data_IF_584859440421
#
_entry.id   IF_584859440421
#
_cell.length_a   1.000
_cell.length_b   1.000
_cell.length_c   1.000
_cell.angle_alpha   90.00
_cell.angle_beta   90.00
_cell.angle_gamma   90.00
#
_symmetry.space_group_name_H-M   'P 1'
#
loop_
_entity.id
_entity.type
_entity.pdbx_description
1 polymer ?
#
# COMPACT_ATOMS: atom_id res chain seq x y z
N UNK A 1 13.45 3.93 5.70
CA UNK A 1 13.95 5.41 4.92
C UNK A 1 14.26 6.45 6.39
N UNK A 2 15.75 6.55 6.09
CA UNK A 2 16.38 7.94 7.13
C UNK A 2 15.85 8.98 6.11
N UNK A 3 15.42 9.94 6.83
CA UNK A 3 15.39 11.37 6.04
C UNK A 3 16.88 11.88 5.72
N UNK A 4 17.47 11.62 4.43
CA UNK A 4 18.32 12.08 3.67
C UNK A 4 18.35 13.69 4.03
N UNK A 5 20.31 13.83 4.47
CA UNK A 5 20.28 15.19 4.95
C UNK A 5 20.77 15.33 6.72
N UNK A 6 19.47 14.44 7.67
CA UNK A 6 19.45 14.45 8.89
C UNK A 6 19.13 15.90 9.23
N UNK A 7 19.79 17.02 10.19
CA UNK A 7 19.49 18.35 10.39
C UNK A 7 18.98 19.88 9.07
N UNK A 8 19.31 19.03 7.94
CA UNK A 8 19.34 20.13 6.99
C UNK A 8 17.23 19.87 6.22
N UNK A 9 16.61 20.69 7.11
CA UNK A 9 15.35 20.40 6.46
C UNK A 9 15.19 20.96 5.19
N UNK A 10 15.51 21.67 4.79
CA UNK A 10 15.52 22.27 3.43
C UNK A 10 15.99 21.70 2.17
N UNK A 11 17.05 20.68 2.13
CA UNK A 11 17.34 19.45 1.57
C UNK A 11 16.77 18.66 1.50
N UNK A 12 16.55 18.07 2.78
CA UNK A 12 15.48 17.10 2.80
C UNK A 12 14.32 16.99 2.31
N UNK A 13 13.16 18.33 2.42
CA UNK A 13 11.92 19.08 1.75
C UNK A 13 12.17 18.59 0.20
N UNK A 14 12.96 19.63 -0.26
CA UNK A 14 13.28 19.68 -1.72
C UNK A 14 13.49 18.18 -2.66
N UNK A 15 14.22 17.36 -2.01
CA UNK A 15 14.92 16.13 -2.59
C UNK A 15 13.53 14.96 -1.84
N UNK A 16 12.71 14.89 -1.27
CA UNK A 16 11.52 14.21 -1.19
C UNK A 16 10.27 15.00 -2.03
N UNK A 17 10.20 16.02 -2.03
CA UNK A 17 9.67 16.76 -3.89
C UNK A 17 10.04 16.68 -4.64
N UNK A 18 10.61 16.17 -4.49
CA UNK A 18 11.60 15.74 -6.05
C UNK A 18 11.64 14.32 -6.71
N UNK A 19 11.68 13.32 -5.77
CA UNK A 19 11.48 11.83 -5.71
C UNK A 19 9.61 11.94 -6.08
N UNK A 20 8.91 12.46 -4.75
CA UNK A 20 7.63 12.28 -5.30
C UNK A 20 7.14 12.38 -6.83
N UNK A 21 7.37 13.88 -7.18
CA UNK A 21 6.79 14.17 -8.75
C UNK A 21 7.81 13.76 -9.79
N UNK A 22 9.03 12.87 -9.41
CA UNK A 22 9.78 12.01 -10.03
C UNK A 22 8.96 10.49 -10.33
N UNK A 23 8.46 9.92 -9.05
CA UNK A 23 7.01 8.76 -9.08
C UNK A 23 6.11 9.29 -9.54
N UNK A 24 5.12 10.05 -9.25
CA UNK A 24 4.00 10.58 -10.31
C UNK A 24 3.88 10.12 -11.61
N UNK A 25 4.91 11.36 -11.89
CA UNK A 25 5.56 11.25 -13.78
C UNK A 25 5.97 10.09 -14.29
N UNK A 26 6.67 8.91 -13.62
CA UNK A 26 7.03 7.44 -13.72
C UNK A 26 5.61 6.80 -14.12
N UNK A 27 4.99 6.86 -12.80
CA UNK A 27 3.96 6.45 -12.76
C UNK A 27 2.49 6.80 -13.92
N UNK A 28 2.22 8.00 -14.59
CA UNK A 28 1.68 8.54 -15.13
C UNK A 28 1.98 8.11 -16.43
N UNK A 29 3.03 8.04 -16.74
CA UNK A 29 3.74 7.79 -17.95
C UNK A 29 3.47 6.15 -18.43
N UNK A 30 4.07 5.24 -17.21
CA UNK A 30 3.54 3.78 -17.62
C UNK A 30 2.01 3.62 -17.70
N UNK A 31 1.01 4.13 -16.83
CA UNK A 31 -0.39 3.94 -16.78
C UNK A 31 -0.96 4.46 -18.30
N UNK A 32 -0.23 5.50 -18.81
CA UNK A 32 -0.51 6.05 -20.14
C UNK A 32 -0.53 5.12 -21.09
N UNK A 33 0.41 4.71 -21.25
CA UNK A 33 0.78 2.90 -22.37
C UNK A 33 -0.18 2.54 -22.28
N UNK A 34 -0.92 1.72 -21.37
CA UNK A 34 -2.00 0.97 -21.42
C UNK A 34 -3.73 1.44 -21.31
N UNK A 35 -3.90 2.81 -21.48
CA UNK A 35 -4.98 3.46 -21.18
C UNK A 35 -4.83 4.70 -22.87
N UNK A 36 -4.05 5.36 -23.00
CA UNK A 36 -4.04 6.23 -23.58
C UNK A 36 -4.91 7.51 -24.06
N UNK A 37 -5.60 8.11 -22.76
CA UNK A 37 -6.64 8.99 -22.47
C UNK A 37 -6.03 10.13 -23.02
N UNK A 38 -6.84 11.30 -23.52
CA UNK A 38 -6.26 12.75 -23.82
C UNK A 38 -5.84 12.89 -23.27
N UNK A 39 -5.88 13.39 -21.75
CA UNK A 39 -5.87 14.03 -20.22
C UNK A 39 -4.62 13.15 -20.34
N UNK A 40 -4.30 12.02 -19.97
CA UNK A 40 -3.33 11.91 -19.58
C UNK A 40 -1.83 11.39 -20.41
N UNK A 41 -2.26 11.49 -21.54
CA UNK A 41 -1.49 11.65 -22.53
C UNK A 41 -0.80 13.31 -22.81
N UNK A 42 -2.01 14.17 -21.98
CA UNK A 42 -1.18 15.62 -21.47
C UNK A 42 -0.56 15.83 -20.88
N UNK A 43 -1.32 15.25 -19.51
CA UNK A 43 0.14 15.13 -18.33
C UNK A 43 1.35 14.29 -18.55
N UNK A 44 1.41 13.17 -19.13
CA UNK A 44 2.66 12.99 -19.25
C UNK A 44 3.62 13.87 -20.58
N UNK A 45 3.02 14.44 -21.43
CA UNK A 45 4.03 15.36 -22.40
C UNK A 45 4.54 16.77 -21.16
N UNK A 46 3.54 17.07 -20.12
CA UNK A 46 3.87 18.40 -19.64
C UNK A 46 4.92 17.45 -18.64
N UNK A 47 5.15 16.18 -17.75
CA UNK A 47 5.79 15.75 -17.06
C UNK A 47 7.45 15.40 -17.48
N UNK A 48 7.43 14.81 -19.00
CA UNK A 48 8.53 13.85 -19.31
C UNK A 48 9.49 14.79 -19.31
N UNK A 49 9.60 16.57 -19.58
CA UNK A 49 10.47 16.98 -19.44
C UNK A 49 10.77 17.81 -18.18
N UNK A 50 10.25 18.10 -17.33
CA UNK A 50 10.65 18.12 -15.63
C UNK A 50 11.29 16.78 -15.12
N UNK A 51 10.75 15.36 -15.43
CA UNK A 51 11.35 14.40 -15.00
C UNK A 51 12.94 14.19 -15.68
N UNK A 52 13.08 14.39 -16.89
CA UNK A 52 14.37 14.38 -17.33
C UNK A 52 15.23 14.87 -16.25
N UNK A 53 14.80 16.39 -15.99
CA UNK A 53 15.79 17.21 -15.00
C UNK A 53 15.63 16.89 -14.22
N UNK A 54 14.17 16.74 -13.29
CA UNK A 54 14.44 16.35 -11.86
C UNK A 54 15.34 14.76 -11.71
N UNK A 55 15.45 13.84 -12.32
CA UNK A 55 15.72 12.54 -12.17
C UNK A 55 17.68 12.25 -12.63
N UNK A 56 17.93 13.83 -13.10
CA UNK A 56 19.59 14.12 -13.31
C UNK A 56 19.82 14.58 -11.18
N UNK A 57 18.99 15.86 -11.40
CA UNK A 57 18.89 16.53 -10.11
C UNK A 57 19.20 15.21 -8.77
N UNK A 58 18.02 14.23 -9.03
CA UNK A 58 18.19 13.68 -7.73
C UNK A 58 19.45 12.29 -7.64
N UNK A 59 19.88 12.09 -9.12
CA UNK A 59 20.67 11.01 -8.50
C UNK A 59 21.49 12.07 -8.34
N UNK A 60 22.17 12.87 -8.20
CA UNK A 60 23.20 13.77 -7.94
C UNK A 60 22.95 13.81 -6.44
N UNK A 61 22.20 14.45 -5.95
CA UNK A 61 21.65 14.81 -4.49
C UNK A 61 22.11 13.55 -3.76
N UNK A 62 20.98 12.50 -3.94
CA UNK A 62 21.15 11.51 -3.48
C UNK A 62 21.98 10.72 -3.49
N UNK A 63 22.98 10.67 -4.46
CA UNK A 63 24.37 9.59 -4.49
C UNK A 63 25.28 10.33 -3.40
N UNK A 64 25.45 12.03 -3.36
CA UNK A 64 25.79 12.70 -2.71
C UNK A 64 25.69 12.71 -0.90
N UNK A 65 24.14 12.66 -0.79
CA UNK A 65 23.27 12.51 0.37
C UNK A 65 23.31 11.56 1.12
N UNK A 66 23.29 10.34 0.51
CA UNK A 66 23.22 8.79 0.87
C UNK A 66 24.45 8.24 0.84
N UNK A 67 25.52 8.31 0.26
CA UNK A 67 26.60 7.52 0.24
C UNK A 67 27.77 8.20 0.25
N UNK A 68 27.93 9.87 0.43
CA UNK A 68 29.04 10.82 0.38
C UNK A 68 29.74 10.95 -0.62
N UNK A 69 31.00 11.28 -0.42
CA UNK A 69 31.83 11.46 -1.68
C UNK A 69 32.51 10.43 -2.36
N UNK A 70 31.90 9.26 -1.93
CA UNK A 70 33.01 7.82 -2.45
C UNK A 70 31.58 6.70 -2.39
N UNK A 71 30.45 7.32 -2.66
CA UNK A 71 29.45 6.70 -2.97
C UNK A 71 29.61 5.70 -3.91
N UNK A 72 30.27 5.64 -5.02
CA UNK A 72 30.12 4.42 -6.16
C UNK A 72 31.51 3.60 -5.89
N UNK A 73 31.92 3.43 -4.25
CA UNK A 73 33.06 2.71 -4.69
C UNK A 73 32.63 1.37 -3.04
N UNK A 74 31.84 2.17 -2.62
CA UNK A 74 31.10 1.57 -1.18
C UNK A 74 30.33 0.18 -1.86
N UNK A 75 30.18 0.05 -3.09
CA UNK A 75 28.77 -0.73 -3.79
C UNK A 75 27.67 -0.91 -3.25
N UNK A 76 26.93 0.28 -2.72
CA UNK A 76 25.83 0.69 -1.97
C UNK A 76 24.43 0.27 -2.70
N UNK A 77 23.77 -1.07 -2.94
CA UNK A 77 22.78 -1.75 -3.26
C UNK A 77 21.64 -0.45 -3.77
N UNK A 78 21.60 0.42 -2.88
CA UNK A 78 20.81 1.74 -2.88
C UNK A 78 20.77 2.54 -3.84
N UNK A 79 22.16 2.66 -4.18
CA UNK A 79 22.85 3.75 -5.64
C UNK A 79 22.55 2.82 -6.91
N UNK A 80 22.47 1.68 -6.61
CA UNK A 80 22.31 0.58 -7.96
C UNK A 80 20.56 0.38 -8.28
N UNK A 81 19.87 0.77 -7.17
CA UNK A 81 18.30 0.45 -7.58
C UNK A 81 17.73 2.35 -7.60
N UNK A 82 19.07 3.13 -7.30
CA UNK A 82 18.36 4.19 -7.56
C UNK A 82 19.13 4.81 -8.95
N UNK A 83 20.01 4.48 -9.55
CA UNK A 83 20.68 3.93 -10.55
C UNK A 83 19.75 3.34 -12.05
N UNK A 84 19.28 2.14 -11.92
CA UNK A 84 18.27 1.76 -12.65
C UNK A 84 16.93 2.45 -12.77
N UNK A 85 16.44 2.47 -11.32
CA UNK A 85 15.03 3.84 -11.82
C UNK A 85 15.22 5.17 -12.37
N UNK A 86 16.45 5.59 -12.14
CA UNK A 86 16.62 6.57 -13.13
C UNK A 86 16.81 6.42 -14.34
N UNK A 87 17.45 5.17 -14.95
CA UNK A 87 17.61 4.79 -16.44
C UNK A 87 16.76 4.33 -16.74
N UNK A 88 15.62 3.67 -16.14
CA UNK A 88 14.19 3.38 -16.73
C UNK A 88 13.37 4.34 -16.80
N UNK A 89 13.15 5.87 -15.81
CA UNK A 89 12.09 7.21 -16.20
C UNK A 89 13.03 8.00 -16.82
N UNK A 90 14.40 8.29 -17.44
CA UNK A 90 15.06 8.70 -18.46
C UNK A 90 14.18 8.15 -19.58
N UNK A 91 14.36 6.60 -19.93
CA UNK A 91 14.07 6.26 -20.82
C UNK A 91 12.75 5.91 -21.40
N UNK A 92 11.50 5.91 -20.30
CA UNK A 92 10.13 6.29 -20.60
C UNK A 92 10.16 7.84 -20.60
N UNK A 93 10.62 9.03 -20.24
CA UNK A 93 10.25 10.40 -20.55
C UNK A 93 10.85 10.41 -21.89
N UNK A 94 12.28 10.12 -22.37
CA UNK A 94 12.68 10.11 -23.83
C UNK A 94 11.60 9.40 -25.01
N UNK A 95 11.13 8.33 -24.67
CA UNK A 95 10.21 7.80 -25.38
C UNK A 95 8.90 8.38 -26.06
N UNK A 96 8.66 9.09 -25.00
CA UNK A 96 7.60 10.17 -25.10
C UNK A 96 7.66 11.52 -25.45
N UNK A 97 9.03 12.14 -25.56
CA UNK A 97 9.67 13.08 -26.23
C UNK A 97 9.41 12.82 -27.55
N UNK A 98 10.00 11.49 -27.89
CA UNK A 98 10.87 11.48 -29.67
C UNK A 98 9.28 10.96 -30.46
N UNK A 99 9.01 10.18 -29.24
CA UNK A 99 7.73 9.62 -30.57
C UNK A 99 5.69 10.37 -29.92
N UNK A 100 5.55 11.41 -29.35
CA UNK A 100 4.43 12.00 -28.32
C UNK A 100 4.82 12.81 -29.69
N UNK A 101 3.24 13.51 -29.61
CA UNK A 101 2.48 14.34 -30.55
C UNK A 101 3.24 16.00 -30.16
N UNK A 102 3.57 16.23 -31.19
CA UNK A 102 4.82 17.80 -31.13
C UNK A 102 3.70 19.15 -31.07
N UNK A 103 2.39 19.19 -31.13
CA UNK A 103 1.18 20.00 -31.52
C UNK A 103 1.73 20.67 -29.55
N UNK A 104 1.62 22.17 -29.54
CA UNK A 104 1.75 22.66 -28.48
C UNK A 104 -0.02 22.13 -27.83
N UNK A 105 0.03 22.47 -26.72
CA UNK A 105 -1.78 21.85 -26.26
C UNK A 105 -2.21 23.26 -25.88
N UNK A 106 -3.61 22.95 -26.33
CA UNK A 106 -4.37 24.57 -26.48
C UNK A 106 -4.93 25.08 -24.55
N UNK A 107 -5.01 26.05 -24.87
CA UNK A 107 -5.84 26.82 -23.53
C UNK A 107 -6.29 26.23 -22.73
N UNK A 108 -7.55 25.05 -23.60
CA UNK A 108 -8.80 24.18 -23.05
C UNK A 108 -7.88 22.97 -22.08
N UNK A 109 -6.60 22.48 -22.96
CA UNK A 109 -5.96 21.36 -22.25
C UNK A 109 -5.06 21.48 -21.14
N UNK A 110 -4.64 23.23 -20.92
CA UNK A 110 -3.90 23.28 -20.26
C UNK A 110 -4.68 23.61 -19.02
N UNK A 111 -5.47 24.07 -19.32
CA UNK A 111 -6.61 24.60 -17.73
C UNK A 111 -7.52 22.51 -17.74
N UNK A 112 -7.67 21.92 -18.73
CA UNK A 112 -7.60 20.70 -17.90
C UNK A 112 -7.05 19.87 -17.40
N UNK A 113 -5.42 19.88 -17.73
CA UNK A 113 -4.37 19.62 -16.89
C UNK A 113 -4.33 20.35 -15.58
N UNK A 114 -4.39 21.38 -15.54
CA UNK A 114 -4.36 22.10 -13.99
C UNK A 114 -4.69 21.61 -13.11
N UNK A 115 -6.56 21.65 -13.74
CA UNK A 115 -7.67 21.01 -12.84
C UNK A 115 -7.46 19.18 -12.10
N UNK A 116 -6.71 18.50 -13.58
CA UNK A 116 -6.59 17.49 -13.05
C UNK A 116 -5.38 17.20 -12.17
N UNK A 117 -4.32 17.57 -12.41
CA UNK A 117 -3.18 17.37 -11.64
C UNK A 117 -2.76 17.13 -9.99
N UNK A 118 -3.55 17.75 -9.99
CA UNK A 118 -3.11 17.30 -8.13
C UNK A 118 -4.11 16.12 -7.81
N UNK A 119 -5.57 15.42 -8.81
CA UNK A 119 -6.05 14.61 -8.42
C UNK A 119 -5.16 12.80 -8.91
N UNK A 120 -4.05 13.56 -10.30
CA UNK A 120 -3.13 12.29 -10.60
C UNK A 120 -2.02 12.35 -9.39
N UNK A 121 -1.13 13.14 -8.76
CA UNK A 121 -0.04 13.21 -8.02
C UNK A 121 -0.86 12.97 -7.06
N UNK A 122 -1.72 13.43 -6.16
CA UNK A 122 -2.01 13.27 -4.62
C UNK A 122 -2.09 11.32 -4.45
N UNK A 123 -2.39 10.90 -5.26
CA UNK A 123 -2.62 9.31 -5.11
C UNK A 123 -1.30 8.48 -4.71
N UNK A 124 -0.33 9.15 -5.79
CA UNK A 124 1.03 8.60 -5.35
C UNK A 124 1.89 9.41 -4.67
N UNK A 125 1.25 9.93 -3.56
CA UNK A 125 2.44 10.34 -2.90
C UNK A 125 2.98 9.19 -1.63
N UNK A 126 4.04 9.51 -1.90
CA UNK A 126 4.77 8.21 -0.89
C UNK A 126 4.80 8.52 0.88
N UNK A 127 4.13 7.84 1.47
CA UNK A 127 4.04 7.62 2.67
C UNK A 127 5.09 8.73 3.11
N UNK A 128 6.67 8.30 2.94
CA UNK A 128 7.59 9.09 3.71
C UNK A 128 7.17 10.89 3.58
N UNK A 129 6.58 11.13 2.28
CA UNK A 129 6.67 12.85 2.03
C UNK A 129 5.91 13.17 3.57
N UNK A 130 4.33 13.08 3.39
CA UNK A 130 3.99 13.31 4.62
C UNK A 130 4.93 13.44 6.28
N UNK A 131 5.65 12.29 6.32
CA UNK A 131 6.23 11.91 7.77
C UNK A 131 7.36 13.13 7.25
N UNK A 132 8.47 13.66 5.72
CA UNK A 132 9.48 14.55 6.21
C UNK A 132 8.43 15.86 6.07
N UNK A 133 7.60 16.03 5.65
CA UNK A 133 6.72 17.29 6.07
C UNK A 133 6.43 18.09 7.10
N UNK A 134 5.87 17.11 7.71
CA UNK A 134 4.64 17.22 9.04
C UNK A 134 5.00 16.50 10.28
N UNK A 135 5.48 15.38 10.26
CA UNK A 135 6.59 14.57 11.01
C UNK A 135 7.42 15.38 12.37
N UNK A 136 7.52 16.32 11.99
CA UNK A 136 8.76 16.83 13.04
C UNK A 136 7.62 17.96 14.02
N UNK A 137 6.17 18.11 13.55
CA UNK A 137 5.17 19.30 14.16
C UNK A 137 4.90 18.80 15.20
N UNK A 138 4.23 17.51 15.36
CA UNK A 138 3.81 16.80 16.49
C UNK A 138 4.41 15.55 16.71
N UNK A 139 5.49 14.76 17.53
CA UNK A 139 5.39 13.88 17.46
C UNK A 139 4.87 12.81 18.64
N UNK A 140 3.72 12.92 19.34
CA UNK A 140 2.95 12.82 20.78
C UNK A 140 1.39 12.36 19.77
N UNK A 141 1.13 12.76 19.08
CA UNK A 141 -0.35 12.00 18.50
C UNK A 141 -0.37 10.54 17.70
N UNK A 142 -1.10 9.48 19.09
CA UNK A 142 -0.80 8.62 18.56
C UNK A 142 -2.47 8.20 18.02
N UNK A 143 -2.51 7.56 17.30
CA UNK A 143 -3.60 6.47 16.64
C UNK A 143 -4.09 5.43 17.25
N UNK A 144 -4.53 5.34 18.25
CA UNK A 144 -4.80 4.64 19.47
C UNK A 144 -6.18 4.36 20.63
N UNK A 145 -6.88 3.24 20.60
CA UNK A 145 -7.53 3.02 21.69
C UNK A 145 -9.14 3.98 21.43
N UNK A 146 -8.93 4.48 19.90
CA UNK A 146 -10.38 5.56 19.79
C UNK A 146 -10.18 6.94 20.00
N UNK A 147 -9.07 7.42 20.70
CA UNK A 147 -8.73 8.73 20.64
C UNK A 147 -9.54 9.98 19.54
N UNK A 148 -9.44 10.63 19.53
CA UNK A 148 -9.75 11.80 18.36
C UNK A 148 -8.70 11.77 17.28
N UNK A 149 -7.98 11.85 17.86
CA UNK A 149 -6.82 11.34 16.27
C UNK A 149 -7.68 10.27 15.59
N UNK A 150 -7.46 9.05 16.58
CA UNK A 150 -8.20 7.52 15.55
C UNK A 150 -9.55 7.58 15.10
N UNK A 151 -10.26 8.60 15.88
CA UNK A 151 -11.93 8.80 15.46
C UNK A 151 -11.77 9.44 14.15
N UNK A 152 -11.10 10.41 13.66
CA UNK A 152 -10.84 10.99 12.49
C UNK A 152 -10.36 10.65 11.38
N UNK A 153 -9.04 9.85 11.83
CA UNK A 153 -8.85 8.65 10.77
C UNK A 153 -9.58 7.99 9.82
N UNK A 154 -10.67 7.05 11.06
CA UNK A 154 -11.63 6.36 10.89
C UNK A 154 -12.57 7.19 10.09
N UNK A 155 -13.22 7.98 10.41
CA UNK A 155 -14.02 9.25 9.46
C UNK A 155 -13.69 9.09 8.31
N UNK A 156 -12.04 9.66 7.79
CA UNK A 156 -12.13 9.88 6.72
C UNK A 156 -11.98 8.94 5.70
N UNK A 157 -11.63 7.58 6.26
CA UNK A 157 -11.79 6.48 6.01
C UNK A 157 -13.05 6.08 5.22
N UNK A 158 -14.15 6.77 5.99
CA UNK A 158 -15.60 6.55 5.13
C UNK A 158 -16.22 7.69 4.21
N UNK A 159 -15.48 9.03 4.54
CA UNK A 159 -15.89 10.24 3.70
C UNK A 159 -15.03 10.19 2.33
N UNK A 160 -13.61 9.70 2.27
CA UNK A 160 -13.18 9.51 0.94
C UNK A 160 -14.28 8.78 0.36
N UNK A 161 -13.72 7.41 0.34
CA UNK A 161 -15.02 6.50 -0.81
C UNK A 161 -16.06 6.87 -1.19
N UNK A 162 -17.06 7.76 -0.35
CA UNK A 162 -18.11 7.85 -0.54
C UNK A 162 -18.20 9.84 -1.34
N UNK A 163 -17.34 10.35 -1.13
CA UNK A 163 -16.40 11.53 -2.43
C UNK A 163 -16.27 10.64 -4.06
N UNK A 164 -15.59 9.74 -3.74
CA UNK A 164 -14.84 9.15 -5.01
C UNK A 164 -15.99 8.12 -5.76
N UNK A 165 -16.91 7.80 -5.09
CA UNK A 165 -18.47 7.05 -5.46
C UNK A 165 -18.74 8.15 -6.04
N UNK A 166 -19.39 9.15 -5.31
CA UNK A 166 -20.36 10.45 -5.87
C UNK A 166 -19.91 10.92 -7.11
N UNK A 167 -18.59 11.18 -7.68
CA UNK A 167 -17.80 11.83 -8.33
C UNK A 167 -17.84 10.33 -10.00
N UNK A 168 -17.47 9.13 -9.19
CA UNK A 168 -17.21 8.25 -10.36
C UNK A 168 -18.51 7.62 -11.10
N UNK A 169 -19.59 7.25 -10.00
CA UNK A 169 -20.90 6.76 -10.44
C UNK A 169 -21.89 6.80 -11.61
N UNK A 170 -21.53 8.10 -12.00
CA UNK A 170 -22.28 8.49 -13.48
C UNK A 170 -21.12 8.21 -14.61
N UNK A 171 -19.54 7.72 -14.29
CA UNK A 171 -18.84 7.68 -15.44
C UNK A 171 -19.13 6.36 -16.20
N UNK A 172 -18.51 6.60 -17.53
CA UNK A 172 -18.59 5.20 -18.31
C UNK A 172 -17.86 3.88 -17.51
N UNK A 173 -17.89 2.75 -17.54
CA UNK A 173 -17.17 1.82 -17.12
C UNK A 173 -15.78 1.72 -17.41
N UNK A 174 -15.39 1.75 -18.66
CA UNK A 174 -13.53 2.30 -18.35
C UNK A 174 -13.43 3.01 -17.82
N UNK A 175 -13.48 4.37 -17.81
CA UNK A 175 -13.28 5.38 -16.73
C UNK A 175 -13.37 4.94 -15.48
N UNK A 176 -14.32 4.05 -15.07
CA UNK A 176 -14.48 4.16 -13.19
C UNK A 176 -13.11 3.12 -13.28
N UNK A 177 -13.34 1.90 -13.90
CA UNK A 177 -12.31 0.69 -13.80
C UNK A 177 -10.43 1.66 -14.13
N UNK A 178 -10.35 2.47 -14.73
CA UNK A 178 -9.05 2.94 -14.93
C UNK A 178 -8.81 3.59 -13.42
N UNK A 179 -9.60 4.67 -12.94
CA UNK A 179 -9.68 4.95 -12.19
C UNK A 179 -9.35 4.12 -11.22
N UNK A 180 -10.04 3.38 -10.94
CA UNK A 180 -9.80 2.29 -9.79
C UNK A 180 -8.60 2.19 -9.48
N UNK A 181 -8.38 1.14 -10.41
CA UNK A 181 -7.08 0.88 -11.13
C UNK A 181 -5.75 1.54 -10.65
N UNK A 182 -5.92 3.02 -11.00
CA UNK A 182 -4.90 3.92 -10.35
C UNK A 182 -4.87 3.88 -9.49
N UNK A 183 -5.85 4.28 -8.43
CA UNK A 183 -5.69 4.56 -7.26
C UNK A 183 -5.02 2.73 -6.44
N UNK A 184 -5.58 1.84 -6.74
CA UNK A 184 -5.42 1.18 -6.12
C UNK A 184 -3.82 0.38 -6.52
N UNK A 185 -3.55 0.65 -7.34
CA UNK A 185 -2.09 0.46 -7.73
C UNK A 185 -1.35 1.57 -7.06
N UNK A 186 -1.67 2.71 -7.00
CA UNK A 186 -0.95 4.00 -5.81
C UNK A 186 -0.82 3.64 -4.60
N UNK A 187 -2.06 3.07 -4.22
CA UNK A 187 -1.84 2.76 -2.88
C UNK A 187 -1.20 1.32 -2.68
N UNK A 188 -1.11 0.55 -3.44
CA UNK A 188 0.28 -0.78 -3.47
C UNK A 188 1.26 -0.38 -3.50
N UNK A 189 1.62 1.10 -4.27
CA UNK A 189 3.02 0.86 -4.27
C UNK A 189 3.20 1.78 -2.75
N UNK A 190 2.72 2.50 -2.38
CA UNK A 190 2.97 3.55 -1.12
C UNK A 190 3.28 2.37 0.18
N UNK A 191 1.95 1.21 0.16
CA UNK A 191 2.47 -0.12 0.64
C UNK A 191 4.01 -0.80 0.74
N UNK A 192 4.15 -0.80 -0.85
CA UNK A 192 5.16 -1.59 -0.47
C UNK A 192 6.77 -1.03 -0.99
N UNK A 193 6.33 0.59 -0.80
CA UNK A 193 7.35 1.11 -0.28
C UNK A 193 7.67 1.01 1.19
N UNK A 194 7.24 0.88 2.19
CA UNK A 194 7.10 0.26 3.44
C UNK A 194 8.31 -0.64 3.93
N UNK A 195 8.62 -1.50 2.48
CA UNK A 195 9.14 -2.81 2.08
C UNK A 195 10.66 -2.45 1.69
N UNK A 196 12.07 -2.13 2.91
CA UNK A 196 13.33 -2.91 2.32
C UNK A 196 13.90 -4.04 2.39
N UNK A 197 14.41 -4.37 1.35
CA UNK A 197 15.37 -5.93 1.42
C UNK A 197 15.45 -6.37 2.71
N UNK A 198 16.35 -5.10 3.47
CA UNK A 198 16.59 -5.79 4.76
C UNK A 198 15.11 -6.52 5.56
N UNK A 199 14.23 -5.59 5.48
CA UNK A 199 12.85 -5.77 6.21
C UNK A 199 12.53 -7.38 5.33
N UNK A 200 12.45 -7.50 3.87
CA UNK A 200 12.16 -8.62 3.19
C UNK A 200 12.95 -9.91 3.77
N UNK A 201 14.06 -9.77 4.25
CA UNK A 201 14.93 -10.83 5.00
C UNK A 201 14.22 -11.30 6.19
N UNK A 202 13.43 -11.07 6.78
CA UNK A 202 12.40 -11.08 8.32
C UNK A 202 11.47 -11.44 7.72
N UNK A 203 11.38 -12.55 8.03
CA UNK A 203 9.96 -13.41 8.11
C UNK A 203 8.56 -12.69 8.72
N UNK A 204 8.86 -12.52 10.05
CA UNK A 204 7.50 -11.72 10.24
C UNK A 204 7.22 -10.48 9.62
N UNK A 205 7.89 -10.03 8.67
CA UNK A 205 7.65 -8.78 7.45
C UNK A 205 6.94 -9.11 6.76
N UNK A 206 6.50 -10.73 6.10
CA UNK A 206 6.05 -10.55 5.08
C UNK A 206 4.75 -10.10 4.77
N UNK A 207 4.25 -10.08 3.95
CA UNK A 207 2.82 -9.59 3.41
C UNK A 207 1.22 -10.23 3.26
N UNK A 208 1.67 -11.45 4.31
CA UNK A 208 0.75 -12.65 4.85
C UNK A 208 -0.13 -12.20 5.56
N UNK A 209 -0.17 -11.23 6.66
CA UNK A 209 -1.56 -10.83 7.06
C UNK A 209 -2.72 -10.42 5.93
N UNK A 210 -4.13 -11.11 6.70
CA UNK A 210 -4.99 -10.85 5.56
C UNK A 210 -5.03 -9.56 4.78
N UNK A 211 -5.28 -7.90 5.36
CA UNK A 211 -5.18 -7.19 5.01
C UNK A 211 -4.37 -7.20 3.78
N UNK A 212 -2.72 -7.07 4.16
CA UNK A 212 -1.81 -7.14 3.05
C UNK A 212 -2.36 -8.07 2.10
N UNK A 213 -2.35 -9.15 2.14
CA UNK A 213 -3.01 -9.62 0.41
C UNK A 213 -3.84 -9.16 -0.45
N UNK A 214 -4.78 -7.99 0.11
CA UNK A 214 -5.79 -7.46 -0.79
C UNK A 214 -4.94 -6.29 -1.18
N UNK A 215 -3.68 -5.71 -1.07
CA UNK A 215 -3.03 -4.95 -1.92
C UNK A 215 -2.54 -4.98 -3.32
N UNK A 216 -2.13 -7.05 -2.68
CA UNK A 216 -2.09 -7.64 -4.41
C UNK A 216 -3.24 -8.02 -5.13
N UNK A 217 -4.44 -8.40 -4.30
CA UNK A 217 -5.46 -9.45 -4.97
C UNK A 217 -6.32 -8.19 -5.95
N UNK A 218 -6.54 -7.22 -5.26
CA UNK A 218 -7.46 -6.56 -5.90
C UNK A 218 -7.11 -5.74 -7.17
N UNK A 219 -5.82 -4.90 -7.26
CA UNK A 219 -5.05 -4.85 -8.09
C UNK A 219 -5.61 -5.87 -9.54
N UNK A 220 -4.59 -6.96 -8.94
CA UNK A 220 -4.61 -7.96 -10.11
C UNK A 220 -6.40 -8.31 -10.59
N UNK A 221 -7.24 -8.59 -9.67
CA UNK A 221 -8.59 -8.40 -9.81
C UNK A 221 -9.22 -7.38 -10.74
N UNK A 222 -8.98 -6.50 -10.58
CA UNK A 222 -8.95 -5.09 -11.48
C UNK A 222 -8.56 -4.73 -13.02
N UNK A 223 -7.36 -5.68 -12.99
CA UNK A 223 -6.39 -5.69 -14.08
C UNK A 223 -6.87 -6.76 -14.82
N UNK A 224 -7.24 -7.59 -14.67
CA UNK A 224 -7.28 -9.60 -15.02
C UNK A 224 -8.80 -9.59 -15.16
N UNK A 225 -10.06 -8.94 -14.71
CA UNK A 225 -11.32 -8.87 -14.14
C UNK A 225 -11.86 -10.35 -13.33
N UNK A 226 -10.95 -10.85 -12.53
CA UNK A 226 -11.01 -11.71 -11.76
C UNK A 226 -12.00 -11.83 -10.68
N UNK A 227 -13.39 -12.15 -11.29
CA UNK A 227 -14.79 -11.86 -10.37
C UNK A 227 -14.41 -13.20 -9.47
N UNK A 228 -13.98 -14.10 -9.40
CA UNK A 228 -14.27 -15.38 -8.33
C UNK A 228 -13.37 -14.74 -6.81
N UNK A 229 -11.98 -14.48 -7.45
CA UNK A 229 -10.79 -14.20 -6.67
C UNK A 229 -11.39 -12.76 -5.95
N UNK A 230 -11.93 -12.11 -6.71
CA UNK A 230 -12.03 -10.59 -6.17
C UNK A 230 -13.31 -10.72 -4.70
N UNK A 231 -14.29 -11.71 -4.61
CA UNK A 231 -15.15 -12.15 -4.03
C UNK A 231 -14.46 -12.60 -2.28
N UNK A 232 -13.25 -13.32 -2.50
CA UNK A 232 -12.80 -12.93 -0.86
C UNK A 232 -12.29 -12.18 -0.41
N UNK A 233 -11.70 -11.11 -1.20
CA UNK A 233 -11.59 -9.55 -0.32
C UNK A 233 -12.31 -9.04 -0.12
N UNK A 234 -13.61 -9.25 -0.69
CA UNK A 234 -14.93 -8.77 -0.26
C UNK A 234 -15.27 -9.22 0.60
N UNK A 235 -15.49 -10.04 1.31
CA UNK A 235 -16.17 -10.92 2.16
C UNK A 235 -14.68 -11.11 3.79
N UNK A 236 -13.50 -11.56 3.02
CA UNK A 236 -12.88 -11.79 3.69
C UNK A 236 -11.60 -10.72 4.42
N UNK A 237 -11.83 -10.04 3.38
CA UNK A 237 -10.60 -8.57 3.70
C UNK A 237 -11.29 -7.99 4.46
N UNK A 238 -12.65 -7.52 3.62
CA UNK A 238 -12.81 -6.13 4.39
C UNK A 238 -13.38 -6.23 5.67
N UNK A 239 -13.50 -7.62 6.30
CA UNK A 239 -14.34 -7.83 7.92
C UNK A 239 -12.63 -7.49 8.57
N UNK A 240 -11.42 -8.20 8.18
CA UNK A 240 -10.31 -8.33 8.71
C UNK A 240 -9.51 -7.12 8.98
N UNK A 241 -9.87 -6.00 7.82
CA UNK A 241 -9.35 -4.86 7.67
C UNK A 241 -10.37 -3.45 8.84
N UNK A 242 -11.20 -4.05 8.81
CA UNK A 242 -12.42 -3.27 9.79
C UNK A 242 -11.85 -3.56 11.12
N UNK A 243 -11.24 -4.34 11.18
CA UNK A 243 -11.44 -5.00 12.77
C UNK A 243 -9.99 -4.28 13.27
N UNK A 244 -9.03 -4.35 12.41
CA UNK A 244 -7.63 -3.91 12.59
C UNK A 244 -7.57 -2.39 12.46
N UNK A 245 -8.80 -1.64 11.90
CA UNK A 245 -8.68 -0.13 12.14
C UNK A 245 -9.59 0.26 13.28
N UNK A 246 -10.33 -0.71 13.88
CA UNK A 246 -10.70 -0.24 15.21
C UNK A 246 -10.09 -0.33 16.32
N UNK A 247 -9.57 -1.64 16.63
CA UNK A 247 -7.84 -1.86 16.95
C UNK A 247 -6.59 -1.53 17.19
N UNK A 248 -6.75 -0.63 16.19
CA UNK A 248 -5.16 -0.18 15.68
C UNK A 248 -4.44 -0.08 17.40
N UNK A 249 -3.77 -0.16 17.29
CA UNK A 249 -2.34 -0.26 17.69
C UNK A 249 -1.36 0.14 17.30
N UNK A 250 -0.86 1.69 16.99
CA UNK A 250 0.02 1.80 15.71
C UNK A 250 1.13 2.70 16.60
N UNK A 251 2.19 3.42 15.84
CA UNK A 251 3.28 3.50 16.00
C UNK A 251 3.04 4.52 16.54
N UNK A 252 4.32 5.17 17.55
CA UNK A 252 4.46 6.07 18.15
C UNK A 252 4.04 7.70 17.51
N UNK A 253 4.55 7.51 16.70
CA UNK A 253 3.32 9.45 15.63
C UNK A 253 2.81 9.00 14.34
N UNK A 254 1.66 9.25 14.64
CA UNK A 254 0.52 9.85 13.15
C UNK A 254 1.11 9.47 12.16
N UNK A 255 2.16 10.38 11.82
CA UNK A 255 2.76 10.76 10.61
C UNK A 255 4.50 9.84 10.31
N UNK A 256 4.43 9.23 11.09
CA UNK A 256 5.28 7.79 10.66
C UNK A 256 5.11 6.98 9.44
N UNK A 257 5.88 6.65 9.01
CA UNK A 257 5.61 6.10 7.17
C UNK A 257 5.37 4.84 7.75
N UNK A 258 5.53 4.29 8.35
CA UNK A 258 5.24 2.66 9.06
C UNK A 258 3.28 3.27 8.85
N UNK A 259 2.82 4.21 10.13
CA UNK A 259 1.77 4.55 10.75
C UNK A 259 0.90 4.57 9.23
N UNK A 260 1.34 5.75 8.09
CA UNK A 260 1.01 6.47 7.42
C UNK A 260 0.31 4.66 6.34
N UNK A 261 1.30 4.05 5.96
CA UNK A 261 1.34 2.93 5.22
C UNK A 261 0.42 2.10 5.78
N UNK A 262 0.29 1.69 7.18
CA UNK A 262 -0.91 0.64 7.96
C UNK A 262 -2.25 1.46 7.57
N UNK A 263 -2.80 2.74 7.91
CA UNK A 263 -3.94 3.66 7.17
C UNK A 263 -4.25 3.04 5.66
N UNK A 264 -3.25 3.15 5.03
CA UNK A 264 -3.68 3.18 3.44
C UNK A 264 -3.84 1.89 2.83
N UNK A 265 -3.15 0.77 3.77
CA UNK A 265 -3.30 -0.64 3.35
C UNK A 265 -4.66 -1.06 3.71
N UNK A 266 -5.15 -0.33 5.15
CA UNK A 266 -7.05 -1.14 5.81
C UNK A 266 -7.50 -0.26 5.02
N UNK A 267 -7.84 0.70 4.63
CA UNK A 267 -8.48 1.63 3.74
C UNK A 267 -8.46 0.98 2.34
N UNK A 268 -7.33 0.62 1.85
CA UNK A 268 -7.28 -0.32 0.63
C UNK A 268 -8.26 -1.51 0.57
N UNK A 269 -7.91 -2.22 1.74
CA UNK A 269 -8.73 -3.58 2.03
C UNK A 269 -10.08 -3.65 2.71
N UNK A 270 -10.56 -2.34 3.66
CA UNK A 270 -11.79 -1.99 3.41
C UNK A 270 -12.58 -2.01 2.76
N UNK A 271 -12.16 -0.31 2.01
CA UNK A 271 -13.01 0.37 1.18
C UNK A 271 -13.02 0.04 -0.03
N UNK A 272 -12.12 -0.08 -0.86
CA UNK A 272 -11.47 -0.51 -2.19
C UNK A 272 -12.75 -1.56 -2.51
N UNK A 273 -12.93 -3.24 -2.11
CA UNK A 273 -13.73 -3.88 -2.44
C UNK A 273 -15.58 -3.97 -2.48
N UNK A 274 -15.42 -2.96 -1.51
CA UNK A 274 -17.15 -2.11 -1.37
C UNK A 274 -17.29 -0.86 -2.67
N UNK A 275 -16.13 -0.23 -2.73
CA UNK A 275 -16.19 0.76 -3.41
C UNK A 275 -16.64 0.42 -5.19
N UNK A 276 -16.32 -0.60 -5.48
CA UNK A 276 -15.98 -1.42 -6.63
C UNK A 276 -17.19 -1.91 -6.85
N UNK A 277 -18.21 -2.87 -5.84
CA UNK A 277 -18.72 -2.97 -5.76
C UNK A 277 -20.30 -2.26 -6.53
N UNK A 278 -19.98 -1.09 -5.38
CA UNK A 278 -20.82 0.07 -5.58
C UNK A 278 -21.01 1.05 -7.18
N UNK A 279 -19.49 1.20 -7.66
CA UNK A 279 -19.46 1.70 -8.80
C UNK A 279 -19.88 0.93 -9.91
N UNK A 280 -20.07 -0.31 -9.86
CA UNK A 280 -20.64 -1.70 -10.58
C UNK A 280 -19.50 -1.75 -11.54
N UNK A 281 -18.35 -2.13 -10.90
CA UNK A 281 -17.08 -2.42 -11.26
C UNK A 281 -16.67 -3.78 -11.35
N UNK A 282 -16.95 -4.41 -10.11
CA UNK A 282 -17.56 -5.96 -10.22
C UNK A 282 -19.30 -6.56 -10.24
N UNK A 283 -19.31 -7.51 -9.91
CA UNK A 283 -21.21 -7.66 -10.01
C UNK A 283 -20.60 -8.24 -8.34
N UNK A 284 -22.33 -7.40 -7.37
CA UNK A 284 -22.61 -8.01 -6.51
C UNK A 284 -22.78 -9.48 -6.03
N UNK A 285 -21.97 -9.98 -5.27
CA UNK A 285 -21.60 -11.46 -5.16
C UNK A 285 -23.07 -12.22 -4.39
N UNK A 286 -23.66 -13.65 -4.89
CA UNK A 286 -24.26 -13.98 -4.17
C UNK A 286 -24.32 -15.30 -3.30
N UNK A 287 -24.61 -16.14 -2.35
CA UNK A 287 -24.81 -17.35 -1.41
C UNK A 287 -23.64 -18.20 -1.73
N UNK A 288 -23.46 -18.35 -3.82
CA UNK A 288 -22.43 -19.52 -3.79
C UNK A 288 -20.86 -19.02 -3.85
N UNK A 289 -21.20 -17.42 -4.21
CA UNK A 289 -19.66 -16.91 -4.68
C UNK A 289 -19.41 -16.43 -2.71
N UNK A 290 -19.95 -16.23 -1.79
CA UNK A 290 -19.80 -16.06 -0.66
C UNK A 290 -19.17 -17.84 0.33
N UNK A 291 -20.00 -18.74 -0.26
CA UNK A 291 -19.51 -20.09 0.18
C UNK A 291 -18.14 -20.32 -0.20
N UNK A 292 -17.77 -19.96 -1.69
CA UNK A 292 -15.95 -19.54 -2.37
C UNK A 292 -15.13 -19.05 -1.49
N UNK A 293 -15.75 -17.76 -0.93
CA UNK A 293 -14.75 -17.16 -0.37
C UNK A 293 -14.29 -17.95 1.28
N UNK A 294 -15.33 -18.10 1.99
CA UNK A 294 -15.19 -19.20 3.67
C UNK A 294 -14.32 -20.23 2.89
N UNK A 295 -14.47 -21.07 2.12
CA UNK A 295 -14.05 -22.24 1.10
C UNK A 295 -11.91 -21.67 1.06
N UNK A 296 -12.21 -20.67 0.23
CA UNK A 296 -10.71 -19.95 0.34
C UNK A 296 -9.91 -19.42 1.23
N UNK A 297 -11.04 -18.78 2.44
CA UNK A 297 -10.30 -18.35 3.86
C UNK A 297 -10.01 -19.52 4.53
N UNK A 298 -10.83 -20.27 4.29
CA UNK A 298 -10.12 -21.71 5.50
C UNK A 298 -9.02 -22.32 5.11
N UNK A 299 -9.01 -22.78 3.62
CA UNK A 299 -7.61 -22.81 2.98
C UNK A 299 -6.53 -22.28 3.62
N UNK A 300 -6.51 -20.53 2.78
CA UNK A 300 -5.91 -19.69 3.67
C UNK A 300 -5.38 -20.09 5.29
N UNK A 301 -6.23 -19.68 5.80
CA UNK A 301 -6.29 -19.70 7.00
C UNK A 301 -5.63 -21.06 8.10
N UNK A 302 -5.68 -22.29 7.21
CA UNK A 302 -5.20 -23.20 7.90
C UNK A 302 -3.67 -23.43 7.02
N UNK A 303 -3.23 -22.97 6.28
CA UNK A 303 -1.99 -22.82 5.95
C UNK A 303 -1.10 -21.78 6.21
N UNK A 304 -1.78 -20.76 7.18
CA UNK A 304 -1.55 -19.77 8.02
C UNK A 304 -1.02 -20.81 9.21
N UNK A 305 -1.90 -21.23 10.00
CA UNK A 305 -1.33 -22.10 11.02
C UNK A 305 -0.01 -22.71 10.60
N UNK A 306 -0.01 -23.59 9.76
CA UNK A 306 1.40 -24.17 9.54
C UNK A 306 2.76 -23.25 9.39
N UNK A 307 2.13 -22.05 8.54
CA UNK A 307 3.39 -21.58 8.20
C UNK A 307 3.70 -20.50 9.70
N UNK A 308 2.77 -20.27 10.26
CA UNK A 308 3.33 -19.63 11.95
C UNK A 308 4.21 -20.47 12.75
N UNK A 309 3.30 -21.82 12.89
CA UNK A 309 4.25 -23.13 13.67
C UNK A 309 5.02 -23.39 12.73
N UNK A 310 5.48 -23.27 11.76
CA UNK A 310 7.25 -23.76 11.03
C UNK A 310 7.97 -22.15 11.63
N UNK A 311 7.57 -21.51 11.13
CA UNK A 311 8.68 -20.05 11.28
C UNK A 311 8.50 -19.88 13.10
N UNK A 312 8.45 -20.06 13.36
CA UNK A 312 8.05 -19.66 14.78
C UNK A 312 9.63 -20.62 15.38
N UNK A 313 9.77 -21.86 14.87
CA UNK A 313 11.10 -22.36 15.07
C UNK A 313 12.24 -21.57 14.79
N UNK A 314 12.15 -20.47 14.09
CA UNK A 314 13.14 -19.46 13.72
C UNK A 314 13.50 -18.14 13.96
N UNK A 315 11.79 -17.83 13.87
CA UNK A 315 11.66 -16.51 14.71
C UNK A 315 10.67 -16.31 15.00
N UNK A 316 10.31 -15.92 16.35
CA UNK A 316 9.38 -15.78 17.30
C UNK A 316 8.37 -14.72 17.13
N UNK A 317 8.54 -13.63 15.88
CA UNK A 317 8.29 -12.85 15.98
C UNK A 317 6.90 -12.88 14.92
N UNK A 318 7.10 -13.95 14.06
CA UNK A 318 6.68 -14.68 13.35
C UNK A 318 5.07 -14.88 13.26
N UNK A 319 4.17 -14.13 13.21
CA UNK A 319 2.55 -14.24 13.83
C UNK A 319 1.31 -13.67 12.51
N UNK A 320 1.75 -14.76 11.53
CA UNK A 320 0.28 -14.10 10.28
C UNK A 320 -0.91 -14.15 11.47
N UNK A 321 -1.91 -13.54 10.75
CA UNK A 321 -3.26 -13.46 11.53
C UNK A 321 -3.39 -13.11 13.04
N UNK A 322 -2.54 -12.93 13.91
CA UNK A 322 -2.18 -13.00 15.60
C UNK A 322 -2.67 -14.42 15.77
N UNK A 323 -2.09 -15.81 14.93
CA UNK A 323 -3.07 -16.90 15.49
C UNK A 323 -2.00 -17.59 16.42
N UNK A 324 -0.68 -17.36 17.05
CA UNK A 324 -0.02 -17.75 17.71
C UNK A 324 0.23 -16.66 19.30
N UNK A 325 0.25 -15.20 18.95
CA UNK A 325 0.42 -14.84 20.10
C UNK A 325 -1.30 -14.20 20.78
N UNK A 326 -0.67 -13.67 21.61
CA UNK A 326 -1.58 -13.25 22.64
C UNK A 326 -2.43 -12.13 22.56
N UNK A 327 -1.91 -11.60 21.47
CA UNK A 327 -2.21 -9.89 20.78
C UNK A 327 -4.12 -9.56 21.41
N UNK A 328 -4.75 -10.25 19.82
CA UNK A 328 -6.15 -10.25 20.06
C UNK A 328 -6.86 -11.05 21.39
N UNK A 329 -6.24 -11.96 21.58
CA UNK A 329 -6.66 -12.69 23.40
C UNK A 329 -6.71 -11.28 23.94
N UNK A 330 -5.73 -10.25 24.39
CA UNK A 330 -5.73 -9.81 25.14
C UNK A 330 -6.60 -8.29 25.14
N UNK A 331 -7.01 -7.95 23.57
CA UNK A 331 -8.04 -6.94 23.56
C UNK A 331 -9.23 -7.88 23.51
N UNK A 332 -9.67 -8.96 23.58
CA UNK A 332 -11.03 -9.56 23.97
C UNK A 332 -11.18 -9.89 25.44
N UNK A 333 -10.01 -9.79 26.41
CA UNK A 333 -9.92 -9.99 27.67
C UNK A 333 -9.47 -11.46 28.20
N UNK A 334 -9.65 -11.36 29.70
CA UNK A 334 -8.97 -12.98 29.98
C UNK A 334 -9.94 -13.93 29.49
N UNK A 335 -11.23 -14.27 29.72
CA UNK A 335 -11.53 -15.52 28.75
C UNK A 335 -11.02 -15.86 27.52
N UNK A 336 -10.69 -14.68 26.44
CA UNK A 336 -9.88 -15.42 25.11
C UNK A 336 -8.56 -15.78 25.61
N UNK A 337 -7.54 -15.05 26.50
CA UNK A 337 -6.52 -15.65 26.51
C UNK A 337 -6.13 -16.84 27.43
N UNK A 338 -7.26 -17.52 28.36
CA UNK A 338 -7.53 -18.56 28.82
C UNK A 338 -7.69 -19.77 27.79
N UNK A 339 -8.60 -19.30 26.51
CA UNK A 339 -8.54 -20.46 25.53
C UNK A 339 -7.33 -20.69 25.03
N UNK A 340 -5.82 -20.05 24.92
CA UNK A 340 -5.12 -20.65 24.47
C UNK A 340 -3.90 -21.44 25.78
N UNK A 341 -4.53 -21.63 26.61
CA UNK A 341 -4.26 -22.75 27.67
C UNK A 341 -4.09 -24.40 27.33
N UNK A 342 -5.17 -24.75 26.34
CA UNK A 342 -5.28 -25.21 25.41
C UNK A 342 -3.92 -25.93 24.22
N UNK A 343 -2.92 -26.38 24.75
CA UNK A 343 -2.00 -26.47 23.53
C UNK A 343 -1.75 -27.78 23.23
N UNK A 344 -1.35 -28.28 21.86
CA UNK A 344 -1.31 -28.99 21.06
C UNK A 344 0.21 -29.36 20.26
N UNK A 345 0.88 -29.82 20.41
CA UNK A 345 2.33 -29.89 19.99
C UNK A 345 2.89 -31.00 19.48
N UNK A 346 3.75 -30.92 18.67
CA UNK A 346 4.31 -32.38 17.97
C UNK A 346 5.34 -31.96 17.26
N UNK A 347 6.87 -33.41 16.73
CA UNK A 347 7.60 -33.20 16.57
C UNK A 347 7.91 -33.54 15.68
N UNK A 348 7.88 -32.51 14.46
CA UNK A 348 8.53 -33.23 12.60
C UNK A 348 10.02 -32.47 12.77
N UNK A 349 10.51 -33.97 12.01
CA UNK A 349 12.29 -33.40 11.30
C UNK A 349 13.00 -32.51 12.28
N UNK A 350 12.77 -32.65 13.76
CA UNK A 350 13.48 -31.70 14.67
C UNK A 350 12.48 -30.50 14.89
N UNK A 351 11.86 -29.99 14.07
CA UNK A 351 11.17 -28.78 14.22
C UNK A 351 10.00 -29.33 15.01
N UNK A 352 9.44 -28.16 15.87
CA UNK A 352 8.40 -28.23 16.47
C UNK A 352 6.78 -27.01 16.23
N UNK A 353 6.52 -28.00 16.42
CA UNK A 353 5.06 -27.34 15.62
C UNK A 353 4.02 -27.35 16.89
N UNK A 354 3.89 -25.97 17.45
CA UNK A 354 2.59 -25.97 18.19
C UNK A 354 1.53 -25.25 17.69
N UNK A 355 0.46 -25.97 18.33
CA UNK A 355 -1.07 -25.08 17.99
C UNK A 355 -1.96 -24.56 19.15
N UNK A 356 -2.90 -23.75 19.11
CA UNK A 356 -3.74 -23.74 20.32
C UNK A 356 -5.15 -23.80 19.76
N UNK A 357 -5.69 -24.89 19.50
CA UNK A 357 -6.43 -25.66 18.98
C UNK A 357 -8.30 -25.06 19.40
N UNK A 358 -8.30 -24.57 20.67
CA UNK A 358 -9.55 -23.56 21.04
C UNK A 358 -9.63 -22.25 20.39
N UNK A 359 -8.29 -21.61 20.76
CA UNK A 359 -8.24 -20.24 20.32
C UNK A 359 -8.28 -19.86 18.61
N UNK A 360 -7.62 -21.04 18.15
CA UNK A 360 -7.32 -20.94 16.67
C UNK A 360 -9.10 -21.43 16.33
N UNK A 361 -9.64 -22.09 16.58
CA UNK A 361 -11.11 -22.60 15.98
C UNK A 361 -12.11 -21.37 16.66
N UNK A 362 -11.77 -20.61 17.88
CA UNK A 362 -12.49 -19.63 17.70
C UNK A 362 -12.32 -18.42 16.84
N UNK A 363 -10.97 -18.00 16.66
CA UNK A 363 -10.66 -17.11 16.10
C UNK A 363 -11.22 -17.58 13.81
N UNK A 364 -11.30 -18.38 13.73
CA UNK A 364 -11.92 -18.80 12.51
C UNK A 364 -13.18 -18.78 12.74
N UNK A 365 -14.35 -19.07 13.61
CA UNK A 365 -15.77 -19.37 13.61
C UNK A 365 -16.00 -17.39 13.73
N UNK A 366 -15.35 -16.53 14.46
CA UNK A 366 -15.61 -15.04 14.80
C UNK A 366 -15.48 -14.44 13.99
#
# INVERSE_FOLDING_TARGET
YEIPFGDEIHLTIIAVLLTWFTWAALFTIVMNEFYKFVTLNNIVKFFSVPVLILDIVLFDIYATGIVGKNAFASGDSRLICLAIETVIALSLALSNILVGDKRLPTKREVLTLLGTLPFAILPIMPPYVPQALFGYLDQSVKIEDLTEAHRFVIYLGFIIPVLIFLYYKDKSYEVKRFAMIYLMVAMTWAFIEHYSFDTLSEPWSWPLHLCNTAMFIVPLCLIFRMNKLFTFCLFINVMGALLAMVLANTFDNAMETGSISYWINHYAAFFMPVLLVALKIFKRPGFKEWVWAVVSFAAYFFSMLFVNAWFSNYDAGVDFFFLNSDFIAEKLGNWAIHTRDITVSFTFRGLVFTFYPLYQTLFFIG
#
